data_IF_813913705623
#
_entry.id   IF_813913705623
#
_cell.length_a   1.000
_cell.length_b   1.000
_cell.length_c   1.000
_cell.angle_alpha   90.00
_cell.angle_beta   90.00
_cell.angle_gamma   90.00
#
_symmetry.space_group_name_H-M   'P 1'
#
loop_
_entity.id
_entity.type
_entity.pdbx_description
1 polymer ?
#
# COMPACT_ATOMS: atom_id res chain seq x y z
N UNK A 1 -20.37 16.98 -30.30
CA UNK A 1 -20.52 16.14 -28.92
C UNK A 1 -19.42 15.44 -28.55
N UNK A 2 -18.99 15.72 -27.64
CA UNK A 2 -18.16 14.62 -26.71
C UNK A 2 -18.97 13.80 -25.95
N UNK A 3 -18.78 11.61 -26.34
CA UNK A 3 -19.13 11.25 -25.70
C UNK A 3 -18.20 10.24 -24.83
N UNK A 4 -18.74 9.70 -23.36
CA UNK A 4 -18.11 9.11 -22.64
C UNK A 4 -17.73 7.45 -23.23
N UNK A 5 -16.60 7.13 -24.42
CA UNK A 5 -16.81 6.39 -25.34
C UNK A 5 -15.89 5.64 -24.98
N UNK A 6 -14.50 6.21 -24.17
CA UNK A 6 -13.25 5.55 -23.65
C UNK A 6 -13.13 5.17 -22.70
N UNK A 7 -12.15 4.04 -22.32
CA UNK A 7 -12.19 3.48 -20.77
C UNK A 7 -10.67 4.05 -20.68
N UNK A 8 -10.87 4.86 -19.03
CA UNK A 8 -9.73 5.36 -18.35
C UNK A 8 -8.23 3.96 -18.67
N UNK A 9 -7.39 4.06 -18.87
CA UNK A 9 -6.14 3.44 -19.22
C UNK A 9 -4.93 3.58 -18.54
N UNK A 10 -4.40 2.51 -17.28
CA UNK A 10 -3.46 2.19 -16.87
C UNK A 10 -1.98 1.68 -17.49
N UNK A 11 -0.73 2.66 -17.66
CA UNK A 11 0.36 2.61 -18.14
C UNK A 11 0.53 0.86 -17.70
N UNK A 12 0.46 0.48 -16.72
CA UNK A 12 0.65 -0.52 -16.31
C UNK A 12 -0.80 -1.47 -15.43
N UNK A 13 -1.07 -2.61 -15.83
CA UNK A 13 -2.14 -3.35 -14.95
C UNK A 13 -2.07 -4.11 -13.54
N UNK A 14 -0.56 -4.00 -13.38
CA UNK A 14 -0.53 -4.24 -12.16
C UNK A 14 1.12 -4.08 -12.15
N UNK A 15 2.04 -3.81 -10.71
CA UNK A 15 3.35 -3.11 -9.89
C UNK A 15 3.57 -3.84 -8.76
N UNK A 16 4.60 -4.42 -8.15
CA UNK A 16 4.92 -4.21 -7.31
C UNK A 16 6.00 -3.64 -6.70
N UNK A 17 6.18 -3.30 -5.33
CA UNK A 17 6.92 -2.58 -4.73
C UNK A 17 7.35 -3.02 -3.46
N UNK A 18 8.59 -3.02 -3.01
CA UNK A 18 9.51 -2.98 -1.71
C UNK A 18 9.97 -2.10 -1.00
N UNK A 19 9.74 -1.78 0.19
CA UNK A 19 9.89 -1.19 0.92
C UNK A 19 10.34 -1.87 2.62
N UNK A 20 10.68 -1.11 3.30
CA UNK A 20 11.36 -1.61 4.95
C UNK A 20 10.02 -1.89 5.80
N UNK A 21 9.70 -2.29 6.72
CA UNK A 21 8.68 -2.51 7.65
C UNK A 21 8.57 -1.17 8.72
N UNK A 22 9.93 -0.62 8.60
CA UNK A 22 9.56 0.80 9.52
C UNK A 22 8.99 2.29 9.12
N UNK A 23 8.81 1.60 7.63
CA UNK A 23 8.43 2.90 7.29
C UNK A 23 6.94 3.68 7.75
N UNK A 24 7.69 5.10 8.35
CA UNK A 24 6.00 5.67 8.64
C UNK A 24 5.17 6.44 7.56
N UNK A 25 4.32 7.37 8.43
CA UNK A 25 3.57 8.06 7.48
C UNK A 25 4.14 8.88 6.62
N UNK A 26 3.46 9.44 5.09
CA UNK A 26 3.95 10.31 4.17
C UNK A 26 4.94 9.49 3.75
N UNK A 27 5.45 8.21 4.09
CA UNK A 27 6.21 7.27 3.11
C UNK A 27 5.70 7.37 1.79
N UNK A 28 6.69 7.35 0.54
CA UNK A 28 6.00 7.36 -0.62
C UNK A 28 5.96 5.74 -1.31
N UNK A 29 4.98 5.46 -1.64
CA UNK A 29 4.76 4.09 -1.89
C UNK A 29 5.32 3.95 -3.75
N UNK A 30 4.06 4.54 -4.18
CA UNK A 30 4.22 4.36 -5.76
C UNK A 30 3.42 5.92 -6.83
N UNK A 31 3.29 5.48 -7.48
CA UNK A 31 2.33 6.55 -7.93
C UNK A 31 1.62 5.53 -9.58
N UNK A 32 0.34 5.30 -9.12
CA UNK A 32 -0.44 4.63 -10.22
C UNK A 32 -1.54 5.34 -10.84
N UNK A 33 -1.05 5.75 -11.57
CA UNK A 33 -2.24 6.79 -12.82
C UNK A 33 -3.17 6.01 -13.93
N UNK A 34 -4.31 6.42 -14.07
CA UNK A 34 -4.96 5.89 -15.08
C UNK A 34 -5.20 7.73 -16.16
N UNK A 35 -5.30 7.25 -17.66
CA UNK A 35 -5.49 8.63 -18.19
C UNK A 35 -6.75 8.11 -19.00
N UNK A 36 -7.74 8.72 -19.41
CA UNK A 36 -8.73 9.15 -20.74
C UNK A 36 -8.49 9.55 -21.56
N UNK A 37 -8.56 9.41 -23.08
CA UNK A 37 -8.68 9.84 -23.70
C UNK A 37 -9.88 10.63 -24.32
N UNK A 38 -10.74 10.96 -23.89
CA UNK A 38 -11.92 11.84 -23.84
C UNK A 38 -11.59 13.36 -23.81
N UNK A 39 -12.24 14.20 -24.66
CA UNK A 39 -11.73 15.57 -24.68
C UNK A 39 -12.35 16.16 -23.33
N UNK A 40 -11.53 16.63 -22.18
CA UNK A 40 -11.78 17.21 -20.94
C UNK A 40 -12.49 16.69 -20.03
N UNK A 41 -12.23 15.07 -20.21
CA UNK A 41 -12.34 14.09 -18.65
C UNK A 41 -11.26 14.32 -18.16
N UNK A 42 -11.60 13.71 -16.92
CA UNK A 42 -10.64 13.51 -15.83
C UNK A 42 -10.71 12.58 -15.08
N UNK A 43 -9.95 11.66 -14.66
CA UNK A 43 -9.50 10.18 -14.21
C UNK A 43 -9.60 10.59 -12.45
N UNK A 44 -10.39 10.09 -11.58
CA UNK A 44 -10.20 10.02 -10.12
C UNK A 44 -10.08 8.67 -9.63
N UNK A 45 -8.84 8.57 -8.62
CA UNK A 45 -8.33 7.28 -8.09
C UNK A 45 -8.43 6.90 -6.51
N UNK A 46 -8.53 6.07 -6.50
CA UNK A 46 -9.44 5.37 -5.45
C UNK A 46 -8.41 3.72 -4.98
N UNK A 47 -8.04 3.77 -3.59
CA UNK A 47 -7.53 2.19 -3.06
C UNK A 47 -8.79 1.46 -2.61
N UNK A 48 -8.74 0.17 -3.20
CA UNK A 48 -9.41 -0.68 -2.93
C UNK A 48 -9.09 -1.91 -2.30
N UNK A 49 -9.38 -3.02 -0.92
CA UNK A 49 -8.95 -4.21 -0.95
C UNK A 49 -7.85 -4.51 0.84
N UNK A 50 -7.27 -5.07 0.90
CA UNK A 50 -7.10 -5.50 2.42
C UNK A 50 -5.77 -4.37 2.86
N UNK A 51 -5.17 -3.53 2.10
CA UNK A 51 -4.48 -2.27 3.14
C UNK A 51 -5.01 -0.79 2.20
N UNK A 52 -6.12 -1.10 1.89
CA UNK A 52 -6.68 0.77 1.87
C UNK A 52 -6.36 1.49 3.38
N UNK A 53 -6.97 1.05 4.01
CA UNK A 53 -6.60 1.65 5.62
C UNK A 53 -5.36 1.95 5.93
N UNK A 54 -4.51 1.47 5.39
CA UNK A 54 -3.19 1.78 5.28
C UNK A 54 -2.28 2.38 4.51
N UNK A 55 -3.20 3.01 3.16
CA UNK A 55 -2.17 3.86 2.31
C UNK A 55 -3.29 5.07 1.89
N UNK A 56 -2.48 6.21 1.76
CA UNK A 56 -3.25 7.25 1.40
C UNK A 56 -3.04 7.15 -0.50
N UNK A 57 -4.32 7.91 -0.94
CA UNK A 57 -4.35 8.03 -2.60
C UNK A 57 -4.45 9.20 -2.89
N UNK A 58 -3.58 10.39 -3.47
CA UNK A 58 -4.25 11.18 -3.88
C UNK A 58 -5.45 11.31 -5.31
N UNK A 59 -6.22 11.49 -5.22
CA UNK A 59 -7.21 11.12 -6.41
C UNK A 59 -6.98 11.69 -7.87
N UNK A 60 -6.21 12.54 -8.02
CA UNK A 60 -6.40 13.74 -9.43
C UNK A 60 -4.39 13.13 -9.80
N UNK A 61 -3.67 12.75 -8.83
CA UNK A 61 -2.27 12.22 -9.53
C UNK A 61 -1.97 10.57 -9.44
N UNK A 62 -2.43 9.85 -8.26
CA UNK A 62 -2.51 8.62 -8.55
C UNK A 62 -1.42 8.48 -7.60
N UNK A 63 -0.93 9.68 -6.80
CA UNK A 63 0.34 9.42 -5.64
C UNK A 63 -0.14 8.27 -4.54
N UNK A 64 0.33 7.81 -3.78
CA UNK A 64 0.11 6.66 -2.73
C UNK A 64 1.62 6.96 -1.96
N UNK A 65 0.93 6.97 -0.79
CA UNK A 65 1.67 7.06 0.63
C UNK A 65 0.92 6.11 1.70
N UNK A 66 1.95 6.07 2.73
CA UNK A 66 1.78 5.49 3.86
C UNK A 66 0.77 6.22 4.94
N UNK A 67 -0.21 5.81 5.37
CA UNK A 67 -0.87 6.79 6.40
C UNK A 67 -0.86 7.05 7.47
N UNK A 68 -0.28 5.69 8.48
CA UNK A 68 0.13 5.90 9.35
C UNK A 68 1.38 5.34 9.91
N UNK A 69 1.89 5.59 11.11
CA UNK A 69 3.11 5.10 11.50
C UNK A 69 3.07 3.85 12.11
N UNK A 70 4.10 2.98 11.58
CA UNK A 70 3.76 1.56 12.54
C UNK A 70 2.80 0.47 11.82
N UNK A 71 1.71 1.06 11.01
CA UNK A 71 1.01 0.11 10.13
C UNK A 71 1.64 -1.24 9.86
N UNK A 72 2.84 -0.84 8.97
CA UNK A 72 3.76 -1.96 8.17
C UNK A 72 4.30 -3.16 9.43
N UNK A 73 4.36 -4.26 9.37
CA UNK A 73 5.18 -4.94 10.15
C UNK A 73 4.94 -6.67 9.69
N UNK A 74 6.43 -6.84 9.23
CA UNK A 74 6.69 -8.19 8.48
C UNK A 74 6.35 -9.38 9.01
N UNK A 75 6.53 -9.31 10.99
CA UNK A 75 6.52 -10.58 11.27
C UNK A 75 4.83 -11.04 11.23
N UNK A 76 3.86 -9.95 11.35
CA UNK A 76 2.51 -9.76 11.22
C UNK A 76 2.17 -10.33 9.65
N UNK A 77 2.48 -9.67 8.63
CA UNK A 77 2.17 -9.80 7.42
C UNK A 77 3.27 -9.09 6.59
N UNK A 78 3.56 -10.14 5.74
CA UNK A 78 5.16 -9.23 4.51
C UNK A 78 4.37 -9.01 2.96
N UNK A 79 3.25 -9.46 2.84
CA UNK A 79 3.11 -9.30 1.32
C UNK A 79 1.47 -8.80 1.82
N UNK A 80 1.00 -7.42 0.85
CA UNK A 80 -0.40 -6.88 0.62
C UNK A 80 -0.83 -6.87 -0.81
N UNK A 81 -2.04 -6.99 -1.33
CA UNK A 81 -2.65 -6.63 -2.27
C UNK A 81 -3.79 -5.49 -2.28
N UNK A 82 -2.98 -4.43 -2.95
CA UNK A 82 -4.14 -3.23 -3.10
C UNK A 82 -4.38 -3.11 -4.44
N UNK A 83 -5.84 -2.52 -4.74
CA UNK A 83 -6.41 -2.70 -6.24
C UNK A 83 -6.52 -0.89 -6.26
N UNK A 84 -6.15 -0.80 -7.54
CA UNK A 84 -6.05 0.79 -7.39
C UNK A 84 -6.85 1.01 -8.44
N UNK A 85 -8.49 1.69 -8.05
CA UNK A 85 -9.18 2.00 -9.34
C UNK A 85 -9.35 3.00 -9.57
N UNK A 86 -9.31 3.71 -10.74
CA UNK A 86 -9.97 4.86 -11.64
C UNK A 86 -11.06 4.65 -12.52
N UNK A 87 -11.71 5.91 -12.16
CA UNK A 87 -13.02 6.03 -12.52
C UNK A 87 -13.03 7.76 -12.87
N UNK A 88 -13.00 7.87 -14.46
CA UNK A 88 -13.54 8.73 -15.49
C UNK A 88 -14.76 9.51 -14.68
N UNK A 89 -14.96 10.90 -15.36
CA UNK A 89 -16.08 12.03 -14.80
C UNK A 89 -17.05 12.31 -15.84
N UNK A 90 -16.54 12.72 -16.82
CA UNK A 90 -16.91 13.24 -18.19
C UNK A 90 -18.77 13.14 -18.09
N UNK A 91 -19.41 12.55 -18.20
CA UNK A 91 -20.78 11.98 -18.13
C UNK A 91 -21.40 10.35 -17.35
N UNK A 92 -22.36 10.74 -16.93
CA UNK A 92 -23.16 9.52 -16.67
C UNK A 92 -23.57 8.46 -17.68
N UNK A 93 -23.03 7.14 -17.82
CA UNK A 93 -22.66 6.42 -16.71
C UNK A 93 -21.08 6.50 -17.00
N UNK A 94 -20.56 6.52 -15.37
CA UNK A 94 -18.93 6.59 -15.40
C UNK A 94 -18.33 5.42 -15.60
N UNK A 95 -17.11 5.35 -16.60
CA UNK A 95 -16.27 3.37 -16.62
C UNK A 95 -15.52 3.84 -15.71
N UNK A 96 -14.63 2.51 -15.45
CA UNK A 96 -14.19 2.28 -13.99
C UNK A 96 -13.31 1.29 -14.73
N UNK A 97 -11.82 1.18 -14.17
CA UNK A 97 -11.26 -0.11 -14.35
C UNK A 97 -10.38 0.21 -12.91
N UNK A 98 -9.15 -1.53 -12.68
CA UNK A 98 -8.46 -1.31 -11.95
C UNK A 98 -7.22 -2.15 -12.29
N UNK A 99 -6.31 -1.19 -11.37
CA UNK A 99 -4.77 -2.15 -11.69
C UNK A 99 -3.84 -2.74 -9.91
N UNK A 100 -3.62 -3.46 -9.86
CA UNK A 100 -3.04 -4.26 -9.02
C UNK A 100 -1.82 -3.86 -8.67
N UNK A 101 -1.83 -3.10 -7.35
CA UNK A 101 -0.45 -3.33 -6.65
C UNK A 101 -0.08 -4.00 -5.88
N UNK A 102 0.98 -4.41 -5.82
CA UNK A 102 1.75 -5.76 -4.62
C UNK A 102 2.81 -5.01 -3.79
N UNK A 103 2.70 -5.05 -2.25
CA UNK A 103 3.32 -4.58 -1.91
C UNK A 103 4.15 -6.11 -0.91
N UNK A 104 5.38 -6.08 -0.83
CA UNK A 104 6.62 -6.52 -0.35
C UNK A 104 7.29 -5.94 1.25
N UNK A 105 7.27 -6.59 1.91
CA UNK A 105 7.64 -5.79 2.96
C UNK A 105 9.52 -6.60 3.44
N UNK A 106 10.68 -5.39 3.41
CA UNK A 106 11.61 -6.19 3.69
C UNK A 106 11.70 -6.21 5.50
N UNK A 107 12.22 -7.05 5.87
CA UNK A 107 12.79 -7.59 7.37
C UNK A 107 13.77 -6.40 7.89
N UNK A 108 13.56 -5.85 8.68
CA UNK A 108 14.47 -5.30 9.65
C UNK A 108 14.50 -5.81 10.63
N UNK A 109 15.64 -6.12 11.04
CA UNK A 109 15.77 -5.82 12.46
C UNK A 109 15.85 -5.12 13.96
N UNK A 110 14.59 -4.74 14.18
CA UNK A 110 13.84 -3.36 14.84
C UNK A 110 13.20 -4.26 15.99
N UNK A 111 13.56 -5.44 16.26
CA UNK A 111 13.01 -5.96 17.71
C UNK A 111 14.02 -6.33 18.77
N UNK A 112 13.98 -5.77 19.97
CA UNK A 112 15.74 -6.02 20.83
C UNK A 112 14.97 -7.69 21.24
N UNK A 113 16.54 -8.36 21.61
CA UNK A 113 15.84 -9.83 22.10
C UNK A 113 15.12 -9.70 23.46
N UNK A 114 14.31 -10.53 23.67
CA UNK A 114 13.71 -10.65 24.81
C UNK A 114 14.30 -12.41 26.09
N UNK A 115 14.57 -11.11 26.91
CA UNK A 115 15.53 -12.14 28.15
C UNK A 115 14.15 -12.55 28.70
N UNK A 116 13.76 -13.61 29.03
CA UNK A 116 12.80 -14.67 29.98
C UNK A 116 14.06 -15.16 30.92
N UNK A 117 14.05 -14.02 31.57
CA UNK A 117 14.73 -14.94 33.36
C UNK A 117 13.95 -16.47 33.86
N UNK A 118 13.91 -17.89 33.82
CA UNK A 118 13.50 -18.61 34.49
C UNK A 118 13.43 -18.37 36.02
N UNK A 119 12.43 -18.34 36.24
CA UNK A 119 11.66 -17.95 37.85
C UNK A 119 12.59 -18.69 38.97
N UNK A 120 14.27 -19.16 38.68
CA UNK A 120 15.14 -19.68 39.67
C UNK A 120 15.93 -18.70 39.84
N UNK A 121 16.02 -18.72 40.88
CA UNK A 121 17.49 -17.97 41.46
C UNK A 121 18.47 -19.07 40.87
N UNK A 122 19.36 -18.80 39.82
CA UNK A 122 20.88 -19.18 39.88
C UNK A 122 21.30 -19.97 41.40
N UNK A 123 21.05 -21.11 41.86
CA UNK A 123 21.86 -22.81 42.67
C UNK A 123 22.82 -22.20 42.42
N UNK A 124 24.25 -22.10 42.32
CA UNK A 124 25.64 -22.13 42.58
C UNK A 124 26.15 -23.47 43.35
N UNK A 125 25.73 -24.65 43.80
CA UNK A 125 26.60 -25.44 44.61
C UNK A 125 27.76 -25.11 44.84
N UNK A 126 28.60 -24.21 45.43
CA UNK A 126 30.42 -24.85 45.71
C UNK A 126 30.89 -25.77 46.22
N UNK A 127 31.60 -26.97 45.39
CA UNK A 127 32.09 -28.21 45.84
C UNK A 127 33.12 -27.62 46.82
N UNK A 128 33.42 -27.83 47.95
CA UNK A 128 34.75 -27.60 48.44
C UNK A 128 35.58 -29.11 48.28
#
# INVERSE_FOLDING_TARGET
>A
INWNDELPIFEHSAQTVNFDETVGKDFPVAIIKADDRDIGDKVVHSLLGNAEDYLTIDPDTGEISVAHDDYFDFHRQNEFFVQVRATDTLMEPYNSVTAQLTIRLRNINNTPPTLLLPRGSPEVEENV
#
